data_IF_733208265407
#
_entry.id   IF_733208265407
#
_cell.length_a   1.000
_cell.length_b   1.000
_cell.length_c   1.000
_cell.angle_alpha   90.00
_cell.angle_beta   90.00
_cell.angle_gamma   90.00
#
_symmetry.space_group_name_H-M   'P 1'
#
loop_
_entity.id
_entity.type
_entity.pdbx_description
1 polymer ?
2 non-polymer ?
3 non-polymer ?
4 non-polymer ?
5 water ?
#
# COMPACT_ATOMS: atom_id res chain seq x y z
N UNK A 1 11.29 9.50 -9.86
CA UNK A 1 10.44 8.63 -10.68
C UNK A 1 9.23 9.41 -11.15
N UNK A 2 8.73 9.02 -12.31
CA UNK A 2 7.43 9.51 -12.74
C UNK A 2 6.40 9.03 -11.75
N UNK A 3 5.43 9.89 -11.44
CA UNK A 3 4.39 9.61 -10.48
C UNK A 3 3.07 10.03 -11.08
N UNK A 4 2.00 9.40 -10.64
CA UNK A 4 0.64 9.73 -11.11
C UNK A 4 0.22 9.01 -12.34
N UNK A 5 0.97 7.99 -12.76
CA UNK A 5 0.68 7.18 -13.95
C UNK A 5 0.37 5.76 -13.54
N UNK A 6 -0.74 5.23 -14.03
CA UNK A 6 -1.18 3.92 -13.62
C UNK A 6 -1.65 3.13 -14.81
N UNK A 7 -1.33 1.85 -14.84
CA UNK A 7 -1.86 0.95 -15.87
C UNK A 7 -3.03 0.18 -15.28
N UNK A 8 -4.21 0.49 -15.82
CA UNK A 8 -5.40 -0.21 -15.49
C UNK A 8 -5.64 -1.33 -16.50
N UNK A 9 -6.45 -2.31 -16.13
CA UNK A 9 -6.95 -3.19 -17.17
C UNK A 9 -7.68 -2.39 -18.24
N UNK A 10 -7.63 -2.90 -19.48
CA UNK A 10 -8.22 -2.21 -20.61
C UNK A 10 -9.73 -2.10 -20.47
N UNK A 11 -10.24 -1.03 -21.04
CA UNK A 11 -11.70 -0.80 -21.18
C UNK A 11 -12.50 -1.10 -19.92
N UNK A 12 -11.95 -0.62 -18.83
CA UNK A 12 -12.50 -0.82 -17.51
C UNK A 12 -12.98 0.47 -16.88
N UNK A 13 -14.18 0.42 -16.28
CA UNK A 13 -14.75 1.58 -15.61
C UNK A 13 -13.98 1.81 -14.30
N UNK A 14 -13.70 3.06 -14.01
CA UNK A 14 -13.08 3.44 -12.78
C UNK A 14 -13.64 4.77 -12.29
N UNK A 15 -13.53 4.99 -11.00
CA UNK A 15 -13.88 6.24 -10.37
C UNK A 15 -12.66 7.07 -10.05
N UNK A 16 -12.82 8.39 -10.19
CA UNK A 16 -11.72 9.33 -9.88
C UNK A 16 -12.32 10.44 -9.08
N UNK A 17 -11.72 10.69 -7.91
CA UNK A 17 -12.24 11.65 -6.99
C UNK A 17 -11.07 12.53 -6.51
N UNK A 18 -11.32 13.84 -6.45
CA UNK A 18 -10.30 14.77 -6.03
C UNK A 18 -10.74 15.62 -4.86
N UNK A 19 -9.81 15.81 -3.93
CA UNK A 19 -10.04 16.58 -2.70
C UNK A 19 -9.01 17.71 -2.69
N UNK A 20 -9.41 18.84 -2.15
CA UNK A 20 -8.48 19.99 -2.04
C UNK A 20 -8.16 20.38 -0.61
N UNK A 21 -6.88 20.74 -0.37
CA UNK A 21 -6.41 21.17 0.98
C UNK A 21 -5.30 22.19 0.87
N UNK A 22 -5.66 23.34 0.38
CA UNK A 22 -4.68 24.41 0.07
C UNK A 22 -5.37 25.73 -0.09
N UNK A 23 -4.64 26.79 0.15
CA UNK A 23 -5.15 28.16 -0.15
C UNK A 23 -5.26 28.40 -1.65
N UNK A 24 -4.46 27.68 -2.43
CA UNK A 24 -4.47 27.80 -3.89
C UNK A 24 -5.60 27.04 -4.56
N UNK A 25 -6.15 27.60 -5.63
CA UNK A 25 -7.12 26.90 -6.45
C UNK A 25 -6.40 25.76 -7.22
N UNK A 26 -6.91 24.54 -7.09
CA UNK A 26 -6.28 23.38 -7.67
C UNK A 26 -6.93 23.01 -8.98
N UNK A 27 -6.10 22.63 -9.95
CA UNK A 27 -6.59 22.10 -11.23
C UNK A 27 -6.06 20.69 -11.37
N UNK A 28 -6.97 19.71 -11.43
CA UNK A 28 -6.62 18.30 -11.65
C UNK A 28 -7.00 17.85 -13.05
N UNK A 29 -6.00 17.46 -13.85
CA UNK A 29 -6.27 16.94 -15.20
C UNK A 29 -6.11 15.44 -15.21
N UNK A 30 -7.09 14.79 -15.80
CA UNK A 30 -7.11 13.34 -15.91
C UNK A 30 -6.94 13.00 -17.36
N UNK A 31 -5.85 12.32 -17.67
CA UNK A 31 -5.58 11.85 -19.01
C UNK A 31 -5.73 10.35 -19.09
N UNK A 32 -6.47 9.89 -20.12
CA UNK A 32 -6.61 8.49 -20.39
C UNK A 32 -6.03 8.25 -21.76
N UNK A 33 -5.00 7.41 -21.82
CA UNK A 33 -4.25 7.14 -23.07
C UNK A 33 -3.85 8.41 -23.80
N UNK A 34 -3.36 9.34 -23.00
CA UNK A 34 -2.80 10.62 -23.46
C UNK A 34 -3.78 11.62 -24.01
N UNK A 35 -5.06 11.43 -23.69
CA UNK A 35 -6.13 12.38 -24.03
C UNK A 35 -6.79 12.87 -22.78
N UNK A 36 -6.98 14.18 -22.68
CA UNK A 36 -7.65 14.73 -21.49
C UNK A 36 -9.11 14.31 -21.51
N UNK A 37 -9.56 13.65 -20.45
CA UNK A 37 -10.96 13.25 -20.33
C UNK A 37 -11.72 13.86 -19.15
N UNK A 38 -10.97 14.49 -18.24
CA UNK A 38 -11.63 15.26 -17.17
C UNK A 38 -10.69 16.30 -16.66
N UNK A 39 -11.31 17.41 -16.23
CA UNK A 39 -10.60 18.45 -15.54
C UNK A 39 -11.40 18.85 -14.31
N UNK A 40 -10.81 18.77 -13.14
CA UNK A 40 -11.48 19.26 -11.91
C UNK A 40 -10.81 20.51 -11.41
N UNK A 41 -11.63 21.47 -10.99
CA UNK A 41 -11.12 22.74 -10.47
C UNK A 41 -11.85 23.11 -9.18
N UNK A 42 -11.10 23.51 -8.18
CA UNK A 42 -11.72 23.98 -6.94
C UNK A 42 -10.74 24.39 -5.88
N UNK A 43 -11.28 25.02 -4.84
CA UNK A 43 -10.43 25.48 -3.72
C UNK A 43 -11.06 25.11 -2.40
N UNK A 44 -10.25 24.57 -1.51
CA UNK A 44 -10.68 24.22 -0.15
C UNK A 44 -9.46 24.03 0.72
N UNK A 45 -9.55 24.47 1.99
CA UNK A 45 -8.56 24.09 3.00
C UNK A 45 -9.13 23.03 3.94
N UNK A 46 -10.25 22.42 3.54
CA UNK A 46 -11.00 21.48 4.41
C UNK A 46 -11.47 20.22 3.69
N UNK A 47 -10.69 19.81 2.73
CA UNK A 47 -10.87 18.50 2.06
C UNK A 47 -12.11 18.42 1.19
N UNK A 48 -12.60 19.58 0.70
CA UNK A 48 -13.79 19.53 -0.13
C UNK A 48 -13.54 18.69 -1.37
N UNK A 49 -14.58 18.02 -1.87
CA UNK A 49 -14.48 17.25 -3.09
C UNK A 49 -14.65 18.22 -4.24
N UNK A 50 -13.58 18.36 -5.02
CA UNK A 50 -13.61 19.27 -6.18
C UNK A 50 -13.94 18.57 -7.51
N UNK A 51 -14.12 17.26 -7.46
CA UNK A 51 -14.61 16.50 -8.57
C UNK A 51 -14.70 15.03 -8.27
N UNK A 52 -15.63 14.36 -8.96
CA UNK A 52 -15.83 12.93 -8.82
C UNK A 52 -16.45 12.49 -10.14
N UNK A 53 -15.85 11.54 -10.81
CA UNK A 53 -16.38 11.09 -12.11
C UNK A 53 -16.14 9.63 -12.32
N UNK A 54 -16.95 9.02 -13.18
CA UNK A 54 -16.70 7.63 -13.62
C UNK A 54 -16.17 7.77 -15.04
N UNK A 55 -15.03 7.12 -15.28
CA UNK A 55 -14.38 7.07 -16.57
C UNK A 55 -14.03 5.66 -17.02
N UNK A 56 -13.64 5.53 -18.28
CA UNK A 56 -13.22 4.27 -18.85
C UNK A 56 -11.73 4.32 -19.22
N UNK A 57 -11.00 3.26 -18.89
CA UNK A 57 -9.54 3.23 -19.11
C UNK A 57 -9.10 3.02 -20.56
N UNK A 58 -10.05 2.66 -21.42
CA UNK A 58 -9.79 2.54 -22.88
C UNK A 58 -8.82 1.43 -23.24
N UNK A 59 -8.32 1.45 -24.50
CA UNK A 59 -7.55 0.31 -24.94
C UNK A 59 -6.23 0.07 -24.24
N UNK A 60 -5.52 1.18 -24.01
CA UNK A 60 -4.19 1.11 -23.45
C UNK A 60 -4.18 0.97 -21.93
N UNK A 61 -5.28 1.35 -21.33
CA UNK A 61 -5.44 1.34 -19.84
C UNK A 61 -4.61 2.36 -19.13
N UNK A 62 -4.04 3.31 -19.84
CA UNK A 62 -3.11 4.30 -19.21
C UNK A 62 -3.88 5.48 -18.61
N UNK A 63 -3.71 5.70 -17.29
CA UNK A 63 -4.40 6.76 -16.62
C UNK A 63 -3.30 7.60 -15.96
N UNK A 64 -3.28 8.88 -16.29
CA UNK A 64 -2.34 9.82 -15.75
C UNK A 64 -3.06 11.02 -15.09
N UNK A 65 -2.64 11.32 -13.88
CA UNK A 65 -3.10 12.49 -13.17
C UNK A 65 -2.03 13.59 -13.18
N UNK A 66 -2.44 14.83 -13.49
CA UNK A 66 -1.56 15.98 -13.43
C UNK A 66 -2.27 17.03 -12.59
N UNK A 67 -1.51 17.74 -11.75
CA UNK A 67 -2.10 18.76 -10.91
C UNK A 67 -1.31 20.03 -11.07
N UNK A 68 -2.03 21.13 -11.19
CA UNK A 68 -1.44 22.44 -11.28
C UNK A 68 -2.17 23.45 -10.48
N UNK A 69 -1.48 24.53 -10.19
CA UNK A 69 -2.06 25.69 -9.50
C UNK A 69 -1.64 26.91 -10.30
N UNK A 70 -2.62 27.52 -10.94
CA UNK A 70 -2.38 28.71 -11.79
C UNK A 70 -1.42 28.36 -12.89
N UNK A 71 -1.59 27.19 -13.48
CA UNK A 71 -0.69 26.74 -14.54
C UNK A 71 0.70 26.27 -14.11
N UNK A 72 1.02 26.27 -12.83
CA UNK A 72 2.30 25.74 -12.34
C UNK A 72 2.12 24.29 -11.85
N UNK A 73 2.90 23.37 -12.40
CA UNK A 73 2.78 21.93 -12.02
C UNK A 73 3.18 21.72 -10.56
N UNK A 74 2.31 20.99 -9.86
CA UNK A 74 2.60 20.51 -8.51
C UNK A 74 3.44 19.24 -8.59
N UNK A 75 4.26 19.03 -7.57
CA UNK A 75 5.04 17.81 -7.41
C UNK A 75 4.11 16.67 -6.94
N UNK A 76 4.24 15.51 -7.54
CA UNK A 76 3.35 14.38 -7.25
C UNK A 76 4.02 13.24 -6.53
N UNK A 77 3.21 12.56 -5.73
CA UNK A 77 3.56 11.24 -5.19
C UNK A 77 2.41 10.27 -5.41
N UNK A 78 2.72 9.00 -5.61
CA UNK A 78 1.65 8.02 -5.94
C UNK A 78 2.03 6.60 -5.67
N UNK A 79 0.99 5.79 -5.50
CA UNK A 79 1.13 4.35 -5.38
C UNK A 79 -0.20 3.69 -5.75
N UNK A 80 -0.14 2.41 -6.03
CA UNK A 80 -1.32 1.59 -6.24
C UNK A 80 -1.34 0.49 -5.15
N UNK A 81 -2.52 0.22 -4.60
CA UNK A 81 -2.71 -0.84 -3.61
C UNK A 81 -3.91 -1.69 -3.96
N UNK A 82 -3.75 -2.99 -3.79
CA UNK A 82 -4.78 -3.92 -4.13
C UNK A 82 -5.11 -4.71 -2.91
N UNK A 83 -6.40 -4.70 -2.57
CA UNK A 83 -6.94 -5.47 -1.42
C UNK A 83 -7.76 -6.68 -1.93
N UNK A 84 -7.61 -7.79 -1.19
CA UNK A 84 -8.37 -9.05 -1.47
C UNK A 84 -8.16 -9.50 -2.96
N UNK A 85 -7.01 -9.17 -3.48
CA UNK A 85 -6.65 -9.48 -4.92
C UNK A 85 -7.64 -8.97 -5.94
N UNK A 86 -8.47 -8.01 -5.55
CA UNK A 86 -9.54 -7.53 -6.46
C UNK A 86 -9.83 -6.04 -6.42
N UNK A 87 -9.73 -5.44 -5.25
CA UNK A 87 -10.16 -4.05 -5.03
C UNK A 87 -8.93 -3.16 -5.15
N UNK A 88 -8.94 -2.32 -6.17
CA UNK A 88 -7.81 -1.48 -6.53
C UNK A 88 -7.98 -0.02 -6.18
N UNK A 89 -6.93 0.54 -5.61
CA UNK A 89 -6.82 2.00 -5.35
C UNK A 89 -5.55 2.50 -6.00
N UNK A 90 -5.69 3.55 -6.79
CA UNK A 90 -4.54 4.28 -7.30
C UNK A 90 -4.60 5.68 -6.68
N UNK A 91 -3.54 6.01 -5.95
CA UNK A 91 -3.54 7.13 -4.97
C UNK A 91 -2.51 8.15 -5.41
N UNK A 92 -2.93 9.43 -5.43
CA UNK A 92 -2.02 10.51 -5.77
C UNK A 92 -2.10 11.64 -4.69
N UNK A 93 -0.95 12.12 -4.28
CA UNK A 93 -0.85 13.33 -3.52
C UNK A 93 -0.09 14.36 -4.35
N UNK A 94 -0.26 15.64 -4.01
CA UNK A 94 0.41 16.71 -4.76
C UNK A 94 0.80 17.84 -3.80
N UNK A 95 1.89 18.49 -4.14
CA UNK A 95 2.49 19.55 -3.32
C UNK A 95 2.68 20.80 -4.20
N UNK A 96 2.01 21.87 -3.80
CA UNK A 96 2.02 23.13 -4.52
C UNK A 96 2.95 24.19 -3.90
N UNK A 97 3.58 23.85 -2.77
CA UNK A 97 4.43 24.80 -2.07
C UNK A 97 5.62 24.15 -1.40
N UNK A 98 5.88 24.51 -0.16
CA UNK A 98 7.09 24.09 0.56
C UNK A 98 6.91 23.16 1.76
N UNK A 99 5.68 22.97 2.22
CA UNK A 99 5.48 22.27 3.52
C UNK A 99 5.50 20.76 3.44
N UNK A 100 5.42 20.23 2.23
CA UNK A 100 5.55 18.77 2.01
C UNK A 100 4.47 17.91 2.66
N UNK A 101 3.26 18.47 2.81
CA UNK A 101 2.11 17.72 3.25
C UNK A 101 1.54 16.81 2.13
N UNK A 102 1.83 17.19 0.89
CA UNK A 102 1.37 16.45 -0.32
C UNK A 102 -0.16 16.22 -0.35
N UNK A 103 -0.93 17.09 0.30
CA UNK A 103 -2.37 16.98 0.34
C UNK A 103 -3.10 18.09 -0.37
N UNK A 104 -2.37 18.91 -1.12
CA UNK A 104 -2.94 20.15 -1.68
C UNK A 104 -4.09 19.80 -2.64
N UNK A 105 -3.83 18.81 -3.50
CA UNK A 105 -4.87 18.04 -4.14
C UNK A 105 -4.55 16.61 -3.93
N UNK A 106 -5.53 15.87 -3.46
CA UNK A 106 -5.43 14.45 -3.25
C UNK A 106 -6.39 13.82 -4.26
N UNK A 107 -5.89 12.83 -5.00
CA UNK A 107 -6.69 12.10 -6.02
C UNK A 107 -6.75 10.59 -5.72
N UNK A 108 -7.96 10.07 -5.68
CA UNK A 108 -8.20 8.64 -5.40
C UNK A 108 -8.90 8.10 -6.61
N UNK A 109 -8.30 7.05 -7.13
CA UNK A 109 -8.87 6.31 -8.27
C UNK A 109 -9.21 4.92 -7.74
N UNK A 110 -10.44 4.47 -8.00
CA UNK A 110 -10.85 3.14 -7.58
C UNK A 110 -11.52 2.33 -8.68
N UNK A 111 -11.20 1.02 -8.66
CA UNK A 111 -11.86 0.02 -9.52
C UNK A 111 -11.75 -1.36 -8.91
N UNK A 112 -12.60 -2.31 -9.30
CA UNK A 112 -13.66 -2.20 -10.29
C UNK A 112 -14.89 -1.57 -9.69
N UNK A 113 -15.81 -1.14 -10.55
CA UNK A 113 -17.07 -0.57 -10.11
C UNK A 113 -18.21 -1.56 -10.33
N UNK A 114 -19.40 -1.22 -9.88
CA UNK A 114 -20.58 -2.05 -10.11
C UNK A 114 -20.83 -3.16 -9.14
N UNK B 1 -8.45 -11.74 10.46
CA UNK B 1 -8.01 -10.56 11.24
C UNK B 1 -9.12 -9.54 11.32
N UNK B 2 -9.13 -8.77 12.40
CA UNK B 2 -10.00 -7.56 12.47
C UNK B 2 -9.57 -6.62 11.37
N UNK B 3 -10.55 -6.03 10.72
CA UNK B 3 -10.30 -5.13 9.61
C UNK B 3 -11.13 -3.89 9.79
N UNK B 4 -10.77 -2.80 9.12
CA UNK B 4 -11.50 -1.53 9.25
C UNK B 4 -11.22 -0.71 10.51
N UNK B 5 -10.18 -1.07 11.25
CA UNK B 5 -9.78 -0.34 12.47
C UNK B 5 -8.44 0.34 12.23
N UNK B 6 -8.32 1.63 12.52
CA UNK B 6 -7.10 2.38 12.27
C UNK B 6 -6.74 3.27 13.45
N UNK B 7 -5.45 3.33 13.77
CA UNK B 7 -4.96 4.28 14.74
C UNK B 7 -4.39 5.51 14.05
N UNK B 8 -5.07 6.63 14.22
CA UNK B 8 -4.65 7.90 13.76
C UNK B 8 -3.87 8.62 14.89
N UNK B 9 -3.09 9.65 14.51
CA UNK B 9 -2.60 10.55 15.51
C UNK B 9 -3.76 11.20 16.25
N UNK B 10 -3.58 11.48 17.54
CA UNK B 10 -4.63 12.08 18.34
C UNK B 10 -5.07 13.46 17.86
N UNK B 11 -6.33 13.77 18.09
CA UNK B 11 -6.91 15.14 17.87
C UNK B 11 -6.60 15.73 16.49
N UNK B 12 -6.66 14.85 15.52
CA UNK B 12 -6.27 15.18 14.18
C UNK B 12 -7.48 15.14 13.25
N UNK B 13 -7.59 16.16 12.42
CA UNK B 13 -8.66 16.18 11.43
C UNK B 13 -8.42 15.16 10.31
N UNK B 14 -9.50 14.50 9.87
CA UNK B 14 -9.42 13.54 8.76
C UNK B 14 -10.70 13.57 7.95
N UNK B 15 -10.57 13.19 6.70
CA UNK B 15 -11.72 13.05 5.81
C UNK B 15 -12.11 11.61 5.69
N UNK B 16 -13.42 11.39 5.56
CA UNK B 16 -13.93 10.03 5.31
C UNK B 16 -14.95 10.14 4.19
N UNK B 17 -14.76 9.29 3.19
CA UNK B 17 -15.60 9.28 1.99
C UNK B 17 -16.01 7.88 1.67
N UNK B 18 -17.30 7.67 1.39
CA UNK B 18 -17.82 6.36 1.09
C UNK B 18 -18.51 6.31 -0.29
N UNK B 19 -18.23 5.22 -0.99
CA UNK B 19 -18.71 4.98 -2.37
C UNK B 19 -19.50 3.73 -2.35
N UNK B 20 -20.55 3.64 -3.19
CA UNK B 20 -21.41 2.42 -3.25
C UNK B 20 -21.40 1.75 -4.67
N UNK B 21 -21.31 0.44 -4.69
CA UNK B 21 -21.27 -0.39 -5.91
C UNK B 21 -21.97 -1.70 -5.72
N UNK B 22 -23.26 -1.64 -5.52
CA UNK B 22 -24.06 -2.81 -5.19
C UNK B 22 -25.53 -2.54 -5.43
N UNK B 23 -26.29 -3.61 -5.65
CA UNK B 23 -27.75 -3.50 -5.72
C UNK B 23 -28.32 -3.22 -4.34
N UNK B 24 -27.60 -3.63 -3.31
CA UNK B 24 -28.04 -3.50 -1.93
C UNK B 24 -27.77 -2.09 -1.38
N UNK B 25 -28.66 -1.62 -0.50
CA UNK B 25 -28.49 -0.34 0.10
C UNK B 25 -27.43 -0.48 1.21
N UNK B 26 -26.39 0.35 1.14
CA UNK B 26 -25.25 0.25 2.04
C UNK B 26 -25.43 1.22 3.22
N UNK B 27 -25.07 0.75 4.41
CA UNK B 27 -24.95 1.63 5.64
C UNK B 27 -23.55 1.60 6.13
N UNK B 28 -22.90 2.75 6.14
CA UNK B 28 -21.52 2.88 6.63
C UNK B 28 -21.54 3.65 7.97
N UNK B 29 -21.08 2.99 9.02
CA UNK B 29 -20.96 3.65 10.30
C UNK B 29 -19.49 3.95 10.56
N UNK B 30 -19.25 5.18 11.02
CA UNK B 30 -17.95 5.64 11.41
C UNK B 30 -17.86 5.87 12.90
N UNK B 31 -16.96 5.14 13.57
CA UNK B 31 -16.85 5.23 14.99
C UNK B 31 -15.49 5.81 15.34
N UNK B 32 -15.48 6.83 16.19
CA UNK B 32 -14.25 7.46 16.67
C UNK B 32 -14.23 7.23 18.17
N UNK B 33 -13.16 6.58 18.62
CA UNK B 33 -13.03 6.15 20.01
C UNK B 33 -14.36 5.58 20.55
N UNK B 34 -14.91 4.68 19.77
CA UNK B 34 -16.09 3.89 20.09
C UNK B 34 -17.42 4.64 20.21
N UNK B 35 -17.48 5.84 19.65
CA UNK B 35 -18.71 6.61 19.53
C UNK B 35 -19.01 6.78 18.05
N UNK B 36 -20.24 6.51 17.66
CA UNK B 36 -20.71 6.64 16.31
C UNK B 36 -20.88 8.13 15.98
N UNK B 37 -19.98 8.59 15.10
CA UNK B 37 -19.89 10.04 14.75
C UNK B 37 -20.34 10.35 13.32
N UNK B 38 -20.52 9.32 12.50
CA UNK B 38 -21.17 9.49 11.23
C UNK B 38 -21.80 8.24 10.78
N UNK B 39 -22.88 8.42 10.02
CA UNK B 39 -23.57 7.28 9.39
C UNK B 39 -24.01 7.68 7.95
N UNK B 40 -23.58 6.91 6.98
CA UNK B 40 -23.89 7.18 5.59
C UNK B 40 -24.74 6.03 5.07
N UNK B 41 -25.83 6.35 4.40
CA UNK B 41 -26.68 5.35 3.81
C UNK B 41 -26.94 5.74 2.34
N UNK B 42 -26.91 4.76 1.47
CA UNK B 42 -27.16 5.04 0.06
C UNK B 42 -27.02 3.82 -0.82
N UNK B 43 -27.49 3.96 -2.07
CA UNK B 43 -27.46 2.84 -3.03
C UNK B 43 -27.00 3.34 -4.37
N UNK B 44 -26.03 2.62 -4.94
CA UNK B 44 -25.53 2.88 -6.27
C UNK B 44 -24.84 1.64 -6.80
N UNK B 45 -24.98 1.39 -8.12
CA UNK B 45 -24.13 0.46 -8.80
C UNK B 45 -23.07 1.15 -9.67
N UNK B 46 -22.87 2.44 -9.45
CA UNK B 46 -21.98 3.25 -10.26
C UNK B 46 -21.09 4.21 -9.46
N UNK B 47 -20.68 3.73 -8.31
CA UNK B 47 -19.66 4.40 -7.50
C UNK B 47 -20.09 5.76 -6.94
N UNK B 48 -21.39 5.95 -6.75
CA UNK B 48 -21.81 7.24 -6.24
C UNK B 48 -21.26 7.44 -4.83
N UNK B 49 -20.96 8.67 -4.51
CA UNK B 49 -20.53 9.04 -3.17
C UNK B 49 -21.75 9.08 -2.28
N UNK B 50 -21.79 8.20 -1.28
CA UNK B 50 -22.95 8.18 -0.36
C UNK B 50 -22.67 8.90 0.96
N UNK B 51 -21.45 9.38 1.09
CA UNK B 51 -21.15 10.31 2.20
C UNK B 51 -19.73 10.79 2.15
N UNK B 52 -19.52 11.97 2.68
CA UNK B 52 -18.21 12.59 2.76
C UNK B 52 -18.26 13.56 3.95
N UNK B 53 -17.33 13.43 4.87
CA UNK B 53 -17.33 14.27 6.06
C UNK B 53 -15.93 14.51 6.55
N UNK B 54 -15.76 15.59 7.30
CA UNK B 54 -14.53 15.85 8.03
C UNK B 54 -14.76 15.68 9.52
N UNK B 55 -13.93 14.86 10.12
CA UNK B 55 -14.02 14.46 11.52
C UNK B 55 -12.70 14.69 12.27
N UNK B 56 -12.75 14.64 13.59
CA UNK B 56 -11.56 14.70 14.44
C UNK B 56 -11.33 13.35 15.13
N UNK B 57 -10.08 12.89 15.14
CA UNK B 57 -9.75 11.57 15.68
C UNK B 57 -9.80 11.45 17.23
N UNK B 58 -9.87 12.61 17.90
CA UNK B 58 -10.01 12.64 19.36
C UNK B 58 -8.83 12.07 20.11
N UNK B 59 -8.99 11.84 21.42
CA UNK B 59 -7.83 11.49 22.21
C UNK B 59 -7.15 10.19 21.87
N UNK B 60 -7.97 9.18 21.64
CA UNK B 60 -7.46 7.85 21.40
C UNK B 60 -6.97 7.59 19.98
N UNK B 61 -7.44 8.41 19.07
CA UNK B 61 -7.12 8.28 17.65
C UNK B 61 -7.72 7.07 16.98
N UNK B 62 -8.69 6.42 17.63
CA UNK B 62 -9.24 5.16 17.07
C UNK B 62 -10.37 5.43 16.13
N UNK B 63 -10.21 4.96 14.88
CA UNK B 63 -11.23 5.15 13.87
C UNK B 63 -11.58 3.76 13.34
N UNK B 64 -12.87 3.43 13.46
CA UNK B 64 -13.38 2.15 12.98
C UNK B 64 -14.53 2.35 12.00
N UNK B 65 -14.45 1.63 10.91
CA UNK B 65 -15.52 1.58 9.94
C UNK B 65 -16.27 0.28 10.01
N UNK B 66 -17.60 0.35 10.02
CA UNK B 66 -18.44 -0.84 9.95
C UNK B 66 -19.41 -0.64 8.80
N UNK B 67 -19.66 -1.70 8.06
CA UNK B 67 -20.57 -1.64 6.94
C UNK B 67 -21.61 -2.70 7.09
N UNK B 68 -22.86 -2.34 6.86
CA UNK B 68 -23.96 -3.32 6.87
C UNK B 68 -24.94 -3.08 5.74
N UNK B 69 -25.63 -4.17 5.40
CA UNK B 69 -26.68 -4.15 4.35
C UNK B 69 -27.84 -4.89 4.95
N UNK B 70 -28.96 -4.19 5.07
CA UNK B 70 -30.18 -4.83 5.56
C UNK B 70 -29.96 -5.30 7.02
N UNK B 71 -29.19 -4.57 7.81
CA UNK B 71 -28.84 -5.01 9.16
C UNK B 71 -27.83 -6.15 9.29
N UNK B 72 -27.31 -6.65 8.18
CA UNK B 72 -26.30 -7.73 8.17
C UNK B 72 -24.91 -7.12 7.94
N UNK B 73 -23.97 -7.41 8.84
CA UNK B 73 -22.56 -6.95 8.66
C UNK B 73 -21.91 -7.50 7.40
N UNK B 74 -21.31 -6.61 6.61
CA UNK B 74 -20.52 -6.99 5.47
C UNK B 74 -19.13 -7.41 5.96
N UNK B 75 -18.50 -8.27 5.20
CA UNK B 75 -17.12 -8.64 5.42
C UNK B 75 -16.20 -7.52 4.97
N UNK B 76 -15.18 -7.22 5.75
CA UNK B 76 -14.31 -6.10 5.40
C UNK B 76 -12.92 -6.52 5.08
N UNK B 77 -12.31 -5.69 4.24
CA UNK B 77 -10.88 -5.72 4.03
C UNK B 77 -10.30 -4.34 4.12
N UNK B 78 -9.07 -4.23 4.59
CA UNK B 78 -8.49 -2.89 4.84
C UNK B 78 -6.97 -2.85 4.89
N UNK B 79 -6.44 -1.67 4.65
CA UNK B 79 -5.01 -1.40 4.80
C UNK B 79 -4.79 0.12 4.94
N UNK B 80 -3.64 0.49 5.44
CA UNK B 80 -3.23 1.86 5.53
C UNK B 80 -1.97 2.02 4.68
N UNK B 81 -1.88 3.12 3.92
CA UNK B 81 -0.71 3.41 3.09
C UNK B 81 -0.27 4.85 3.30
N UNK B 82 1.03 5.02 3.40
CA UNK B 82 1.61 6.33 3.67
C UNK B 82 2.56 6.68 2.54
N UNK B 83 2.33 7.85 1.95
CA UNK B 83 3.17 8.37 0.87
C UNK B 83 4.00 9.57 1.35
N UNK B 84 5.23 9.63 0.86
CA UNK B 84 6.17 10.72 1.21
C UNK B 84 6.33 10.89 2.72
N UNK B 85 6.16 9.78 3.43
CA UNK B 85 6.21 9.78 4.92
C UNK B 85 5.30 10.74 5.63
N UNK B 86 4.25 11.20 4.95
CA UNK B 86 3.35 12.21 5.49
C UNK B 86 1.87 12.05 5.13
N UNK B 87 1.60 11.65 3.89
CA UNK B 87 0.23 11.59 3.35
C UNK B 87 -0.34 10.21 3.64
N UNK B 88 -1.40 10.19 4.41
CA UNK B 88 -2.01 8.91 4.83
C UNK B 88 -3.34 8.59 4.23
N UNK B 89 -3.51 7.35 3.86
CA UNK B 89 -4.79 6.80 3.39
C UNK B 89 -5.10 5.55 4.18
N UNK B 90 -6.32 5.51 4.74
CA UNK B 90 -6.81 4.32 5.36
C UNK B 90 -7.99 3.85 4.48
N UNK B 91 -7.89 2.61 4.01
CA UNK B 91 -8.72 2.08 2.91
C UNK B 91 -9.54 0.88 3.37
N UNK B 92 -10.85 0.89 3.08
CA UNK B 92 -11.72 -0.19 3.41
C UNK B 92 -12.54 -0.63 2.21
N UNK B 93 -12.56 -1.94 1.98
CA UNK B 93 -13.52 -2.54 1.06
C UNK B 93 -14.47 -3.40 1.82
N UNK B 94 -15.65 -3.66 1.25
CA UNK B 94 -16.64 -4.44 1.94
C UNK B 94 -17.42 -5.30 0.95
N UNK B 95 -17.80 -6.48 1.41
CA UNK B 95 -18.46 -7.48 0.56
C UNK B 95 -19.79 -7.88 1.24
N UNK B 96 -20.86 -7.67 0.50
CA UNK B 96 -22.20 -7.93 0.99
C UNK B 96 -22.83 -9.22 0.49
N UNK B 97 -22.10 -9.90 -0.38
CA UNK B 97 -22.62 -11.09 -1.01
C UNK B 97 -21.50 -12.09 -1.29
N UNK B 98 -21.54 -12.70 -2.46
CA UNK B 98 -20.66 -13.86 -2.77
C UNK B 98 -19.61 -13.64 -3.85
N UNK B 99 -19.68 -12.55 -4.59
CA UNK B 99 -18.77 -12.37 -5.73
C UNK B 99 -17.37 -11.91 -5.40
N UNK B 100 -17.17 -11.44 -4.17
CA UNK B 100 -15.85 -11.04 -3.70
C UNK B 100 -15.17 -9.92 -4.43
N UNK B 101 -15.95 -8.99 -4.96
CA UNK B 101 -15.37 -7.76 -5.53
C UNK B 101 -14.91 -6.80 -4.42
N UNK B 102 -15.46 -6.97 -3.22
CA UNK B 102 -15.16 -6.07 -2.02
C UNK B 102 -15.33 -4.59 -2.30
N UNK B 103 -16.17 -4.22 -3.26
CA UNK B 103 -16.38 -2.80 -3.58
C UNK B 103 -17.80 -2.31 -3.25
N UNK B 104 -18.57 -3.13 -2.53
CA UNK B 104 -20.02 -2.90 -2.40
C UNK B 104 -20.24 -1.57 -1.64
N UNK B 105 -19.43 -1.36 -0.61
CA UNK B 105 -19.14 -0.01 -0.07
C UNK B 105 -17.61 0.06 0.03
N UNK B 106 -17.06 1.15 -0.48
CA UNK B 106 -15.67 1.46 -0.45
C UNK B 106 -15.54 2.72 0.38
N UNK B 107 -14.61 2.67 1.33
CA UNK B 107 -14.41 3.81 2.25
C UNK B 107 -12.91 4.24 2.21
N UNK B 108 -12.74 5.53 2.01
CA UNK B 108 -11.40 6.14 1.99
C UNK B 108 -11.35 7.16 3.08
N UNK B 109 -10.35 6.99 3.94
CA UNK B 109 -10.04 7.97 5.00
C UNK B 109 -8.69 8.61 4.58
N UNK B 110 -8.63 9.94 4.65
CA UNK B 110 -7.36 10.65 4.40
C UNK B 110 -7.01 11.71 5.41
N UNK B 111 -5.71 11.80 5.66
CA UNK B 111 -5.14 12.85 6.51
C UNK B 111 -3.66 13.04 6.15
N UNK B 112 -3.06 14.17 6.50
CA UNK B 112 -3.66 15.31 7.19
C UNK B 112 -4.45 16.18 6.25
N UNK B 113 -5.26 17.08 6.81
CA UNK B 113 -6.05 18.05 5.99
C UNK B 113 -5.42 19.44 6.13
N UNK B 114 -5.96 20.39 5.38
CA UNK B 114 -5.52 21.76 5.47
C UNK B 114 -4.34 22.15 4.64
N UNK C 1 9.38 14.41 -4.77
CA UNK C 1 9.28 14.20 -3.29
C UNK C 1 10.49 13.41 -2.84
N UNK C 2 10.88 13.68 -1.61
CA UNK C 2 11.87 12.82 -0.95
C UNK C 2 11.28 11.43 -0.80
N UNK C 3 12.11 10.43 -1.06
CA UNK C 3 11.71 9.03 -0.99
C UNK C 3 12.74 8.29 -0.16
N UNK C 4 12.36 7.17 0.42
CA UNK C 4 13.27 6.33 1.19
C UNK C 4 13.50 6.78 2.63
N UNK C 5 12.64 7.67 3.11
CA UNK C 5 12.66 8.17 4.51
C UNK C 5 11.38 7.77 5.23
N UNK C 6 11.51 7.09 6.36
CA UNK C 6 10.37 6.60 7.11
C UNK C 6 10.46 6.97 8.58
N UNK C 7 9.33 7.32 9.18
CA UNK C 7 9.25 7.49 10.67
C UNK C 7 8.72 6.27 11.31
N UNK C 8 9.59 5.61 12.08
CA UNK C 8 9.20 4.45 12.90
C UNK C 8 8.85 4.91 14.31
N UNK C 9 8.14 4.05 15.05
CA UNK C 9 8.04 4.31 16.46
C UNK C 9 9.40 4.28 17.14
N UNK C 10 9.56 5.08 18.19
CA UNK C 10 10.83 5.19 18.85
C UNK C 10 11.27 3.88 19.50
N UNK C 11 12.58 3.71 19.57
CA UNK C 11 13.29 2.61 20.24
C UNK C 11 12.78 1.26 19.89
N UNK C 12 12.52 1.07 18.59
CA UNK C 12 11.85 -0.16 18.11
C UNK C 12 12.79 -0.96 17.24
N UNK C 13 12.82 -2.27 17.50
CA UNK C 13 13.57 -3.16 16.67
C UNK C 13 12.87 -3.30 15.32
N UNK C 14 13.66 -3.28 14.25
CA UNK C 14 13.13 -3.49 12.92
C UNK C 14 14.12 -4.30 12.08
N UNK C 15 13.59 -4.96 11.07
CA UNK C 15 14.43 -5.66 10.11
C UNK C 15 14.58 -4.88 8.80
N UNK C 16 15.75 -4.95 8.20
CA UNK C 16 16.03 -4.34 6.89
C UNK C 16 16.69 -5.40 6.02
N UNK C 17 16.14 -5.57 4.84
CA UNK C 17 16.58 -6.64 3.92
C UNK C 17 16.67 -6.05 2.51
N UNK C 18 17.78 -6.32 1.84
CA UNK C 18 18.02 -5.78 0.47
C UNK C 18 18.22 -6.92 -0.53
N UNK C 19 17.57 -6.77 -1.69
CA UNK C 19 17.66 -7.70 -2.81
C UNK C 19 18.27 -6.93 -4.00
N UNK C 20 18.99 -7.65 -4.83
CA UNK C 20 19.63 -7.01 -6.03
C UNK C 20 19.13 -7.62 -7.31
N UNK C 21 18.87 -6.76 -8.30
CA UNK C 21 18.41 -7.18 -9.63
C UNK C 21 19.02 -6.26 -10.73
N UNK C 22 20.31 -6.34 -10.88
CA UNK C 22 21.04 -5.49 -11.82
C UNK C 22 22.40 -6.05 -12.13
N UNK C 23 22.96 -5.60 -13.26
CA UNK C 23 24.36 -5.93 -13.56
C UNK C 23 25.31 -5.17 -12.65
N UNK C 24 24.86 -4.03 -12.17
CA UNK C 24 25.67 -3.12 -11.40
C UNK C 24 25.75 -3.55 -9.93
N UNK C 25 26.93 -3.35 -9.32
CA UNK C 25 27.07 -3.61 -7.90
C UNK C 25 26.34 -2.55 -7.12
N UNK C 26 25.45 -2.97 -6.22
CA UNK C 26 24.56 -2.07 -5.47
C UNK C 26 25.15 -1.80 -4.09
N UNK C 27 25.14 -0.53 -3.69
CA UNK C 27 25.53 -0.11 -2.35
C UNK C 27 24.32 0.53 -1.67
N UNK C 28 23.78 -0.16 -0.68
CA UNK C 28 22.64 0.28 0.06
C UNK C 28 23.12 0.81 1.41
N UNK C 29 22.84 2.07 1.65
CA UNK C 29 23.20 2.71 2.93
C UNK C 29 21.96 2.92 3.80
N UNK C 30 22.07 2.52 5.08
CA UNK C 30 20.99 2.64 6.01
C UNK C 30 21.41 3.62 7.11
N UNK C 31 20.65 4.68 7.25
CA UNK C 31 20.80 5.61 8.35
C UNK C 31 19.65 5.51 9.34
N UNK C 32 20.00 5.56 10.62
CA UNK C 32 19.03 5.70 11.70
C UNK C 32 19.36 7.00 12.42
N UNK C 33 18.38 7.88 12.49
CA UNK C 33 18.57 9.25 13.00
C UNK C 33 19.84 9.95 12.46
N UNK C 34 19.99 9.86 11.16
CA UNK C 34 21.03 10.59 10.38
C UNK C 34 22.46 10.05 10.58
N UNK C 35 22.58 8.84 11.11
CA UNK C 35 23.85 8.15 11.24
C UNK C 35 23.82 6.81 10.53
N UNK C 36 24.87 6.54 9.75
CA UNK C 36 25.01 5.26 9.05
C UNK C 36 25.14 4.13 10.08
N UNK C 37 24.25 3.16 9.99
CA UNK C 37 24.28 1.97 10.85
C UNK C 37 24.43 0.65 10.09
N UNK C 38 24.27 0.69 8.77
CA UNK C 38 24.52 -0.46 7.94
C UNK C 38 24.80 -0.05 6.52
N UNK C 39 25.64 -0.84 5.87
CA UNK C 39 25.94 -0.71 4.45
C UNK C 39 25.94 -2.09 3.80
N UNK C 40 25.11 -2.26 2.76
CA UNK C 40 25.06 -3.57 2.10
C UNK C 40 25.61 -3.37 0.70
N UNK C 41 26.57 -4.21 0.33
CA UNK C 41 27.18 -4.11 -0.99
C UNK C 41 27.15 -5.52 -1.63
N UNK C 42 26.55 -5.62 -2.83
CA UNK C 42 26.42 -6.90 -3.51
C UNK C 42 25.89 -6.78 -4.91
N UNK C 43 25.90 -7.88 -5.62
CA UNK C 43 25.50 -7.87 -7.03
C UNK C 43 24.74 -9.13 -7.33
N UNK C 44 23.59 -8.98 -8.02
CA UNK C 44 22.79 -10.13 -8.49
C UNK C 44 21.82 -9.67 -9.57
N UNK C 45 21.61 -10.47 -10.58
CA UNK C 45 20.52 -10.24 -11.51
C UNK C 45 19.33 -11.17 -11.25
N UNK C 46 19.32 -11.81 -10.11
CA UNK C 46 18.26 -12.80 -9.79
C UNK C 46 17.79 -12.76 -8.35
N UNK C 47 17.68 -11.55 -7.84
CA UNK C 47 17.01 -11.28 -6.58
C UNK C 47 17.76 -11.82 -5.37
N UNK C 48 19.07 -11.97 -5.48
CA UNK C 48 19.78 -12.47 -4.28
C UNK C 48 19.73 -11.43 -3.15
N UNK C 49 19.73 -11.96 -1.93
CA UNK C 49 19.76 -11.10 -0.72
C UNK C 49 21.17 -10.62 -0.48
N UNK C 50 21.37 -9.31 -0.58
CA UNK C 50 22.71 -8.68 -0.39
C UNK C 50 22.90 -8.12 1.02
N UNK C 51 21.87 -8.18 1.84
CA UNK C 51 22.01 -7.84 3.26
C UNK C 51 20.71 -8.03 3.99
N UNK C 52 20.78 -8.45 5.26
CA UNK C 52 19.61 -8.49 6.14
C UNK C 52 20.18 -8.24 7.53
N UNK C 53 19.59 -7.29 8.24
CA UNK C 53 20.04 -6.94 9.58
C UNK C 53 18.85 -6.55 10.44
N UNK C 54 19.03 -6.64 11.76
CA UNK C 54 18.10 -6.15 12.72
C UNK C 54 18.72 -4.92 13.35
N UNK C 55 17.95 -3.85 13.35
CA UNK C 55 18.40 -2.55 13.89
C UNK C 55 17.39 -1.96 14.88
N UNK C 56 17.78 -0.90 15.60
CA UNK C 56 16.88 -0.19 16.52
C UNK C 56 16.65 1.22 15.99
N UNK C 57 15.43 1.67 16.03
CA UNK C 57 15.07 2.98 15.44
C UNK C 57 15.49 4.17 16.28
N UNK C 58 15.87 3.92 17.54
CA UNK C 58 16.38 5.01 18.39
C UNK C 58 15.33 6.05 18.78
N UNK C 59 15.77 7.18 19.34
CA UNK C 59 14.80 8.16 19.88
C UNK C 59 13.92 8.86 18.86
N UNK C 60 14.49 9.12 17.68
CA UNK C 60 13.81 9.91 16.67
C UNK C 60 12.95 9.05 15.74
N UNK C 61 13.30 7.79 15.65
CA UNK C 61 12.62 6.81 14.81
C UNK C 61 12.86 6.97 13.35
N UNK C 62 13.81 7.83 12.96
CA UNK C 62 14.02 8.13 11.54
C UNK C 62 14.92 7.06 10.89
N UNK C 63 14.40 6.48 9.79
CA UNK C 63 15.16 5.50 8.99
C UNK C 63 15.18 5.99 7.52
N UNK C 64 16.40 6.07 7.01
CA UNK C 64 16.65 6.49 5.60
C UNK C 64 17.49 5.49 4.85
N UNK C 65 17.01 5.15 3.64
CA UNK C 65 17.70 4.34 2.73
C UNK C 65 18.23 5.18 1.53
N UNK C 66 19.49 4.97 1.17
CA UNK C 66 20.12 5.56 -0.02
C UNK C 66 20.75 4.44 -0.77
N UNK C 67 20.63 4.50 -2.09
CA UNK C 67 21.23 3.46 -2.96
C UNK C 67 22.08 4.11 -4.03
N UNK C 68 23.30 3.56 -4.19
CA UNK C 68 24.19 4.07 -5.22
C UNK C 68 24.87 2.90 -5.93
N UNK C 69 25.30 3.18 -7.13
CA UNK C 69 26.01 2.21 -7.96
C UNK C 69 27.24 2.96 -8.52
N UNK C 70 28.42 2.47 -8.14
CA UNK C 70 29.72 3.13 -8.52
C UNK C 70 29.72 4.60 -8.20
N UNK C 71 29.24 4.89 -7.02
CA UNK C 71 29.23 6.23 -6.50
C UNK C 71 28.14 7.14 -6.97
N UNK C 72 27.26 6.65 -7.83
CA UNK C 72 26.21 7.47 -8.40
C UNK C 72 24.89 7.09 -7.86
N UNK C 73 24.15 8.09 -7.45
CA UNK C 73 22.85 7.83 -6.78
C UNK C 73 21.82 7.25 -7.69
N UNK C 74 21.13 6.22 -7.18
CA UNK C 74 19.95 5.71 -7.89
C UNK C 74 18.74 6.57 -7.54
N UNK C 75 17.80 6.64 -8.47
CA UNK C 75 16.49 7.22 -8.25
C UNK C 75 15.64 6.28 -7.35
N UNK C 76 15.03 6.83 -6.36
CA UNK C 76 14.26 6.00 -5.42
C UNK C 76 12.78 6.18 -5.53
N UNK C 77 12.09 5.09 -5.22
CA UNK C 77 10.62 5.15 -4.95
C UNK C 77 10.31 4.38 -3.64
N UNK C 78 9.29 4.87 -2.91
CA UNK C 78 8.97 4.24 -1.62
C UNK C 78 7.56 4.45 -1.16
N UNK C 79 7.17 3.61 -0.22
CA UNK C 79 5.92 3.74 0.47
C UNK C 79 5.94 2.90 1.75
N UNK C 80 5.01 3.17 2.65
CA UNK C 80 4.80 2.40 3.85
C UNK C 80 3.36 1.84 3.82
N UNK C 81 3.23 0.58 4.20
CA UNK C 81 1.92 -0.10 4.26
C UNK C 81 1.75 -0.76 5.60
N UNK C 82 0.56 -0.64 6.16
CA UNK C 82 0.27 -1.23 7.48
C UNK C 82 -0.89 -2.14 7.33
N UNK C 83 -0.67 -3.38 7.80
CA UNK C 83 -1.72 -4.44 7.73
C UNK C 83 -2.17 -4.78 9.15
N UNK C 84 -3.48 -4.99 9.29
CA UNK C 84 -4.12 -5.30 10.59
C UNK C 84 -3.83 -4.24 11.70
N UNK C 85 -3.61 -3.01 11.24
CA UNK C 85 -3.27 -1.89 12.12
C UNK C 85 -2.07 -2.12 13.01
N UNK C 86 -1.17 -3.03 12.61
CA UNK C 86 -0.04 -3.39 13.43
C UNK C 86 1.23 -3.81 12.69
N UNK C 87 1.07 -4.48 11.56
CA UNK C 87 2.21 -5.03 10.83
C UNK C 87 2.63 -4.03 9.77
N UNK C 88 3.88 -3.56 9.91
CA UNK C 88 4.39 -2.49 9.07
C UNK C 88 5.46 -2.94 8.05
N UNK C 89 5.33 -2.44 6.81
CA UNK C 89 6.36 -2.60 5.81
C UNK C 89 6.71 -1.22 5.30
N UNK C 90 7.98 -0.94 5.26
CA UNK C 90 8.47 0.21 4.57
C UNK C 90 9.30 -0.29 3.36
N UNK C 91 8.94 0.17 2.16
CA UNK C 91 9.35 -0.44 0.91
C UNK C 91 10.08 0.58 0.07
N UNK C 92 11.21 0.15 -0.47
CA UNK C 92 11.99 0.98 -1.37
C UNK C 92 12.34 0.21 -2.64
N UNK C 93 12.20 0.88 -3.77
CA UNK C 93 12.76 0.46 -5.07
C UNK C 93 13.78 1.52 -5.52
N UNK C 94 14.67 1.11 -6.42
CA UNK C 94 15.72 1.99 -6.89
C UNK C 94 16.06 1.66 -8.30
N UNK C 95 16.33 2.71 -9.06
CA UNK C 95 16.59 2.59 -10.51
C UNK C 95 17.98 3.15 -10.81
N UNK C 96 18.86 2.26 -11.32
CA UNK C 96 20.26 2.64 -11.55
C UNK C 96 20.53 3.03 -13.02
N UNK C 97 19.54 2.90 -13.85
CA UNK C 97 19.73 3.14 -15.26
C UNK C 97 18.49 3.71 -15.93
N UNK C 98 18.07 3.10 -17.05
CA UNK C 98 17.04 3.70 -17.90
C UNK C 98 15.74 2.90 -18.07
N UNK C 99 15.70 1.67 -17.62
CA UNK C 99 14.54 0.83 -17.91
C UNK C 99 13.33 0.97 -17.02
N UNK C 100 13.49 1.67 -15.93
CA UNK C 100 12.39 1.99 -15.04
C UNK C 100 11.74 0.78 -14.33
N UNK C 101 12.49 -0.28 -14.13
CA UNK C 101 11.98 -1.46 -13.39
C UNK C 101 11.99 -1.22 -11.89
N UNK C 102 12.82 -0.25 -11.47
CA UNK C 102 12.94 0.10 -10.02
C UNK C 102 13.29 -1.07 -9.09
N UNK C 103 13.90 -2.11 -9.62
CA UNK C 103 14.21 -3.30 -8.81
C UNK C 103 15.68 -3.55 -8.64
N UNK C 104 16.50 -2.58 -9.04
CA UNK C 104 17.92 -2.84 -9.09
C UNK C 104 18.53 -3.13 -7.70
N UNK C 105 18.15 -2.33 -6.74
CA UNK C 105 18.12 -2.71 -5.32
C UNK C 105 16.70 -2.48 -4.80
N UNK C 106 16.15 -3.50 -4.09
CA UNK C 106 14.86 -3.50 -3.47
C UNK C 106 15.10 -3.71 -1.97
N UNK C 107 14.51 -2.81 -1.20
CA UNK C 107 14.71 -2.77 0.27
C UNK C 107 13.38 -2.90 0.95
N UNK C 108 13.33 -3.86 1.88
CA UNK C 108 12.15 -4.13 2.67
C UNK C 108 12.52 -3.98 4.15
N UNK C 109 11.81 -3.07 4.76
CA UNK C 109 11.95 -2.76 6.23
C UNK C 109 10.66 -3.22 6.87
N UNK C 110 10.80 -4.07 7.89
CA UNK C 110 9.60 -4.61 8.59
C UNK C 110 9.70 -4.46 10.12
N UNK C 111 8.55 -4.18 10.68
CA UNK C 111 8.35 -4.19 12.13
C UNK C 111 6.87 -4.41 12.48
N UNK C 112 6.54 -4.80 13.73
CA UNK C 112 7.46 -5.15 14.80
C UNK C 112 8.07 -6.53 14.61
N UNK C 113 9.10 -6.79 15.38
CA UNK C 113 9.75 -8.11 15.41
C UNK C 113 9.35 -8.86 16.67
N UNK C 114 9.79 -10.12 16.77
CA UNK C 114 9.61 -10.91 17.99
C UNK C 114 8.30 -11.67 18.08
N UNK D 1 -12.37 -12.15 4.39
CA UNK D 1 -11.87 -12.27 2.99
C UNK D 1 -10.74 -13.23 2.93
N UNK D 2 -10.64 -13.86 1.77
CA UNK D 2 -9.48 -14.69 1.47
C UNK D 2 -8.28 -13.73 1.43
N UNK D 3 -7.20 -14.19 1.99
CA UNK D 3 -5.95 -13.43 2.06
C UNK D 3 -4.85 -14.34 1.57
N UNK D 4 -3.75 -13.78 1.16
CA UNK D 4 -2.59 -14.55 0.74
C UNK D 4 -2.67 -15.10 -0.67
N UNK D 5 -3.61 -14.59 -1.45
CA UNK D 5 -3.75 -14.98 -2.87
C UNK D 5 -3.49 -13.78 -3.78
N UNK D 6 -2.58 -13.93 -4.71
CA UNK D 6 -2.23 -12.85 -5.60
C UNK D 6 -2.21 -13.28 -7.09
N UNK D 7 -2.70 -12.42 -7.96
CA UNK D 7 -2.59 -12.63 -9.40
C UNK D 7 -1.41 -11.90 -9.99
N UNK D 8 -0.43 -12.68 -10.45
CA UNK D 8 0.74 -12.16 -11.11
C UNK D 8 0.56 -12.19 -12.61
N UNK D 9 1.36 -11.39 -13.34
CA UNK D 9 1.38 -11.57 -14.79
C UNK D 9 1.84 -13.00 -15.11
N UNK D 10 1.34 -13.54 -16.22
CA UNK D 10 1.64 -14.91 -16.63
C UNK D 10 3.13 -15.09 -16.96
N UNK D 11 3.61 -16.30 -16.68
CA UNK D 11 4.95 -16.75 -17.05
C UNK D 11 6.05 -15.79 -16.58
N UNK D 12 5.89 -15.27 -15.37
CA UNK D 12 6.80 -14.27 -14.84
C UNK D 12 7.59 -14.77 -13.65
N UNK D 13 8.89 -14.48 -13.67
CA UNK D 13 9.79 -14.80 -12.54
C UNK D 13 9.47 -13.87 -11.38
N UNK D 14 9.40 -14.45 -10.18
CA UNK D 14 9.15 -13.67 -8.97
C UNK D 14 9.99 -14.23 -7.81
N UNK D 15 10.27 -13.38 -6.83
CA UNK D 15 10.93 -13.81 -5.64
C UNK D 15 9.91 -13.99 -4.49
N UNK D 16 10.11 -14.99 -3.64
CA UNK D 16 9.36 -15.17 -2.40
C UNK D 16 10.36 -15.36 -1.25
N UNK D 17 10.16 -14.58 -0.19
CA UNK D 17 11.06 -14.57 0.98
C UNK D 17 10.22 -14.60 2.25
N UNK D 18 10.59 -15.45 3.19
CA UNK D 18 9.86 -15.59 4.47
C UNK D 18 10.74 -15.33 5.68
N UNK D 19 10.18 -14.62 6.62
CA UNK D 19 10.84 -14.23 7.92
C UNK D 19 10.00 -14.80 9.07
N UNK D 20 10.66 -15.18 10.15
CA UNK D 20 9.96 -15.76 11.32
C UNK D 20 10.17 -14.85 12.59
N UNK D 21 9.09 -14.70 13.35
CA UNK D 21 9.07 -13.94 14.59
C UNK D 21 8.07 -14.61 15.54
N UNK D 22 8.46 -15.75 16.04
CA UNK D 22 7.61 -16.54 16.93
C UNK D 22 8.41 -17.62 17.61
N UNK D 23 7.94 -18.04 18.78
CA UNK D 23 8.53 -19.22 19.44
C UNK D 23 8.24 -20.49 18.63
N UNK D 24 7.16 -20.47 17.89
CA UNK D 24 6.69 -21.63 17.14
C UNK D 24 7.40 -21.78 15.80
N UNK D 25 7.64 -23.04 15.40
CA UNK D 25 8.24 -23.30 14.14
C UNK D 25 7.21 -23.04 13.04
N UNK D 26 7.56 -22.20 12.08
CA UNK D 26 6.66 -21.78 11.01
C UNK D 26 6.85 -22.63 9.78
N UNK D 27 5.74 -23.05 9.19
CA UNK D 27 5.74 -23.74 7.88
C UNK D 27 4.98 -22.90 6.85
N UNK D 28 5.70 -22.39 5.86
CA UNK D 28 5.12 -21.55 4.80
C UNK D 28 5.02 -22.42 3.54
N UNK D 29 3.81 -22.55 3.04
CA UNK D 29 3.51 -23.29 1.84
C UNK D 29 3.24 -22.32 0.72
N UNK D 30 3.93 -22.52 -0.42
CA UNK D 30 3.76 -21.66 -1.61
C UNK D 30 3.17 -22.49 -2.72
N UNK D 31 1.99 -22.07 -3.19
CA UNK D 31 1.36 -22.66 -4.37
C UNK D 31 1.40 -21.73 -5.56
N UNK D 32 1.70 -22.29 -6.71
CA UNK D 32 1.59 -21.59 -8.00
C UNK D 32 0.57 -22.39 -8.84
N UNK D 33 -0.46 -21.70 -9.28
CA UNK D 33 -1.61 -22.29 -9.99
C UNK D 33 -2.07 -23.58 -9.30
N UNK D 34 -2.20 -23.49 -7.97
CA UNK D 34 -2.85 -24.51 -7.11
C UNK D 34 -2.00 -25.78 -6.91
N UNK D 35 -0.70 -25.65 -7.15
CA UNK D 35 0.24 -26.72 -6.90
C UNK D 35 1.36 -26.21 -6.00
N UNK D 36 1.66 -27.00 -5.00
CA UNK D 36 2.78 -26.64 -4.07
C UNK D 36 4.11 -26.67 -4.85
N UNK D 37 4.85 -25.57 -4.78
CA UNK D 37 6.17 -25.45 -5.42
C UNK D 37 7.30 -25.10 -4.46
N UNK D 38 6.95 -24.73 -3.25
CA UNK D 38 7.93 -24.50 -2.20
C UNK D 38 7.35 -24.63 -0.82
N UNK D 39 8.21 -25.02 0.11
CA UNK D 39 7.89 -25.08 1.50
C UNK D 39 9.05 -24.55 2.33
N UNK D 40 8.81 -23.51 3.12
CA UNK D 40 9.85 -22.97 3.97
C UNK D 40 9.51 -23.27 5.43
N UNK D 41 10.51 -23.75 6.18
CA UNK D 41 10.28 -24.14 7.57
C UNK D 41 11.38 -23.48 8.40
N UNK D 42 11.01 -22.89 9.52
CA UNK D 42 12.06 -22.38 10.42
C UNK D 42 11.52 -21.68 11.62
N UNK D 43 12.42 -21.39 12.54
CA UNK D 43 12.03 -20.80 13.83
C UNK D 43 12.98 -19.68 14.12
N UNK D 44 12.43 -18.54 14.50
CA UNK D 44 13.18 -17.38 14.97
C UNK D 44 12.28 -16.42 15.71
N UNK D 45 12.81 -15.77 16.74
CA UNK D 45 12.13 -14.63 17.33
C UNK D 45 12.81 -13.32 16.97
N UNK D 46 13.68 -13.36 15.96
CA UNK D 46 14.45 -12.20 15.57
C UNK D 46 14.56 -12.01 14.07
N UNK D 47 13.46 -12.32 13.40
CA UNK D 47 13.33 -11.97 11.97
C UNK D 47 14.24 -12.73 11.04
N UNK D 48 14.66 -13.92 11.43
CA UNK D 48 15.55 -14.66 10.56
C UNK D 48 14.81 -15.06 9.27
N UNK D 49 15.56 -15.06 8.16
CA UNK D 49 15.01 -15.50 6.88
C UNK D 49 14.99 -17.02 6.85
N UNK D 50 13.81 -17.55 6.69
CA UNK D 50 13.61 -19.01 6.70
C UNK D 50 13.47 -19.59 5.31
N UNK D 51 13.47 -18.74 4.32
CA UNK D 51 13.49 -19.20 2.94
C UNK D 51 13.45 -18.04 1.99
N UNK D 52 14.13 -18.19 0.85
CA UNK D 52 14.05 -17.25 -0.24
C UNK D 52 14.26 -18.05 -1.51
N UNK D 53 13.36 -17.90 -2.46
CA UNK D 53 13.41 -18.69 -3.69
C UNK D 53 12.94 -17.84 -4.85
N UNK D 54 13.39 -18.20 -6.04
CA UNK D 54 12.83 -17.60 -7.28
C UNK D 54 11.95 -18.63 -7.94
N UNK D 55 10.76 -18.22 -8.31
CA UNK D 55 9.78 -19.09 -8.93
C UNK D 55 9.20 -18.44 -10.21
N UNK D 56 8.44 -19.23 -10.98
CA UNK D 56 7.71 -18.73 -12.14
C UNK D 56 6.19 -18.79 -11.94
N UNK D 57 5.48 -17.76 -12.34
CA UNK D 57 4.05 -17.67 -12.06
C UNK D 57 3.19 -18.54 -12.97
N UNK D 58 3.77 -19.06 -14.03
CA UNK D 58 3.09 -20.00 -14.90
C UNK D 58 1.93 -19.36 -15.69
N UNK D 59 1.09 -20.19 -16.30
CA UNK D 59 0.04 -19.65 -17.19
C UNK D 59 -1.01 -18.81 -16.53
N UNK D 60 -1.46 -19.27 -15.36
CA UNK D 60 -2.58 -18.63 -14.67
C UNK D 60 -2.15 -17.43 -13.84
N UNK D 61 -0.87 -17.41 -13.51
CA UNK D 61 -0.32 -16.31 -12.67
C UNK D 61 -0.72 -16.34 -11.21
N UNK D 62 -1.36 -17.41 -10.75
CA UNK D 62 -1.89 -17.47 -9.39
C UNK D 62 -0.81 -17.92 -8.38
N UNK D 63 -0.61 -17.08 -7.38
CA UNK D 63 0.31 -17.41 -6.27
C UNK D 63 -0.46 -17.33 -4.95
N UNK D 64 -0.35 -18.39 -4.15
CA UNK D 64 -1.00 -18.50 -2.81
C UNK D 64 0.00 -18.88 -1.73
N UNK D 65 -0.07 -18.16 -0.61
CA UNK D 65 0.65 -18.43 0.58
C UNK D 65 -0.25 -18.99 1.68
N UNK D 66 0.17 -20.07 2.33
CA UNK D 66 -0.50 -20.60 3.52
C UNK D 66 0.54 -20.79 4.58
N UNK D 67 0.17 -20.52 5.83
CA UNK D 67 1.10 -20.64 6.95
C UNK D 67 0.48 -21.51 8.00
N UNK D 68 1.28 -22.43 8.53
CA UNK D 68 0.82 -23.22 9.67
C UNK D 68 1.96 -23.39 10.69
N UNK D 69 1.56 -23.69 11.92
CA UNK D 69 2.45 -24.02 12.99
C UNK D 69 1.96 -25.30 13.61
N UNK D 70 2.81 -26.31 13.53
CA UNK D 70 2.50 -27.68 14.04
C UNK D 70 1.18 -28.16 13.53
N UNK D 71 0.98 -27.91 12.26
CA UNK D 71 -0.24 -28.37 11.59
C UNK D 71 -1.48 -27.51 11.75
N UNK D 72 -1.36 -26.39 12.47
CA UNK D 72 -2.47 -25.52 12.73
C UNK D 72 -2.36 -24.25 11.91
N UNK D 73 -3.40 -23.93 11.17
CA UNK D 73 -3.41 -22.79 10.24
C UNK D 73 -3.36 -21.47 10.97
N UNK D 74 -2.45 -20.60 10.51
CA UNK D 74 -2.38 -19.26 11.03
C UNK D 74 -3.35 -18.38 10.27
N UNK D 75 -3.84 -17.36 10.96
CA UNK D 75 -4.67 -16.34 10.38
C UNK D 75 -3.80 -15.45 9.49
N UNK D 76 -4.26 -15.13 8.31
CA UNK D 76 -3.45 -14.32 7.38
C UNK D 76 -4.02 -12.94 7.13
N UNK D 77 -3.08 -12.02 6.90
CA UNK D 77 -3.43 -10.72 6.34
C UNK D 77 -2.51 -10.44 5.11
N UNK D 78 -3.03 -9.72 4.12
CA UNK D 78 -2.23 -9.48 2.92
C UNK D 78 -2.69 -8.26 2.13
N UNK D 79 -1.79 -7.78 1.31
CA UNK D 79 -2.03 -6.73 0.34
C UNK D 79 -0.95 -6.72 -0.73
N UNK D 80 -1.24 -6.06 -1.85
CA UNK D 80 -0.28 -5.87 -2.94
C UNK D 80 -0.10 -4.38 -3.13
N UNK D 81 1.14 -3.97 -3.30
CA UNK D 81 1.45 -2.55 -3.52
C UNK D 81 2.36 -2.42 -4.73
N UNK D 82 2.06 -1.43 -5.57
CA UNK D 82 2.84 -1.18 -6.77
C UNK D 82 3.42 0.19 -6.68
N UNK D 83 4.73 0.26 -6.90
CA UNK D 83 5.46 1.55 -6.93
C UNK D 83 5.96 1.86 -8.35
N UNK D 84 5.90 3.15 -8.70
CA UNK D 84 6.34 3.60 -10.02
C UNK D 84 5.65 2.84 -11.13
N UNK D 85 4.44 2.35 -10.88
CA UNK D 85 3.67 1.63 -11.90
C UNK D 85 4.36 0.40 -12.45
N UNK D 86 5.33 -0.10 -11.72
CA UNK D 86 6.10 -1.26 -12.19
C UNK D 86 6.66 -2.21 -11.17
N UNK D 87 7.02 -1.70 -10.00
CA UNK D 87 7.66 -2.49 -8.95
C UNK D 87 6.55 -3.02 -8.00
N UNK D 88 6.42 -4.35 -7.97
CA UNK D 88 5.34 -5.02 -7.23
C UNK D 88 5.80 -5.76 -5.96
N UNK D 89 5.02 -5.58 -4.89
CA UNK D 89 5.20 -6.30 -3.66
C UNK D 89 3.85 -6.95 -3.37
N UNK D 90 3.90 -8.23 -3.09
CA UNK D 90 2.77 -8.93 -2.51
C UNK D 90 3.16 -9.37 -1.10
N UNK D 91 2.40 -8.90 -0.11
CA UNK D 91 2.82 -8.92 1.33
C UNK D 91 1.84 -9.76 2.13
N UNK D 92 2.39 -10.66 2.95
CA UNK D 92 1.61 -11.48 3.85
C UNK D 92 2.12 -11.43 5.28
N UNK D 93 1.20 -11.21 6.22
CA UNK D 93 1.48 -11.42 7.65
C UNK D 93 0.65 -12.61 8.12
N UNK D 94 1.08 -13.22 9.24
CA UNK D 94 0.37 -14.40 9.74
C UNK D 94 0.42 -14.37 11.25
N UNK D 95 -0.66 -14.85 11.85
CA UNK D 95 -0.82 -14.84 13.33
C UNK D 95 -1.08 -16.25 13.82
N UNK D 96 -0.14 -16.75 14.65
CA UNK D 96 -0.21 -18.14 15.13
C UNK D 96 -0.77 -18.30 16.54
N UNK D 97 -1.12 -17.18 17.14
CA UNK D 97 -1.61 -17.23 18.52
C UNK D 97 -2.61 -16.10 18.78
N UNK D 98 -2.41 -15.35 19.86
CA UNK D 98 -3.37 -14.42 20.34
C UNK D 98 -3.00 -12.93 20.33
N UNK D 99 -1.73 -12.61 20.13
CA UNK D 99 -1.29 -11.22 20.33
C UNK D 99 -1.52 -10.27 19.19
N UNK D 100 -1.94 -10.80 18.05
CA UNK D 100 -2.29 -10.03 16.90
C UNK D 100 -1.16 -9.16 16.34
N UNK D 101 0.09 -9.59 16.48
CA UNK D 101 1.25 -8.88 15.85
C UNK D 101 1.34 -9.19 14.34
N UNK D 102 0.74 -10.31 13.93
CA UNK D 102 0.75 -10.78 12.51
C UNK D 102 2.13 -10.91 11.87
N UNK D 103 3.17 -11.07 12.68
CA UNK D 103 4.52 -11.16 12.17
C UNK D 103 5.15 -12.50 12.37
N UNK D 104 4.35 -13.50 12.79
CA UNK D 104 4.90 -14.76 13.20
C UNK D 104 5.65 -15.44 12.04
N UNK D 105 5.02 -15.44 10.88
CA UNK D 105 5.71 -15.57 9.61
C UNK D 105 5.27 -14.43 8.74
N UNK D 106 6.26 -13.77 8.12
CA UNK D 106 6.06 -12.63 7.22
C UNK D 106 6.60 -13.02 5.86
N UNK D 107 5.77 -12.85 4.84
CA UNK D 107 6.13 -13.29 3.46
C UNK D 107 6.10 -12.08 2.53
N UNK D 108 7.20 -11.92 1.80
CA UNK D 108 7.32 -10.86 0.82
C UNK D 108 7.56 -11.55 -0.52
N UNK D 109 6.71 -11.20 -1.42
CA UNK D 109 6.81 -11.60 -2.85
C UNK D 109 7.08 -10.38 -3.66
N UNK D 110 8.11 -10.44 -4.51
CA UNK D 110 8.46 -9.28 -5.35
C UNK D 110 8.71 -9.65 -6.82
N UNK D 111 8.29 -8.73 -7.69
CA UNK D 111 8.52 -8.83 -9.14
C UNK D 111 8.44 -7.41 -9.74
N UNK D 112 9.04 -7.17 -10.92
CA UNK D 112 9.81 -8.13 -11.68
C UNK D 112 11.20 -8.34 -11.13
N UNK D 113 11.86 -9.37 -11.60
CA UNK D 113 13.28 -9.61 -11.27
C UNK D 113 14.17 -9.25 -12.45
N UNK D 114 15.48 -9.31 -12.26
CA UNK D 114 16.42 -9.10 -13.39
C UNK D 114 16.83 -7.65 -13.66
#
# INVERSE_FOLDING_TARGET
>A
ATQGVFTLPANTQFGVTAFANSAGTQTVNVQVNNETVATFTGQSTNNAIIGSKVLNSGGGGKVQILVSVNGRSSDLVSAQVILANELNFALVGSEDSTDNDYNDAVVVINWPLG
>B
ATQGVFTLPANTQFGVTAFANSAGTQTVNVQVNNETVATFTGQSTNNAIIGSKVLNSGGGGKVQILVSVNGRSSDLVSAQVILANELNFALVGSEDSTDNDYNDAVVVINWPLG
>C
ATQGVFTLPANTQFGVTAFANSAGTQTVNVQVNNETVATFTGQSTNNAIIGSKVLNSGGGGKVQILVSVNGRSSDLVSAQVILANELNFALVGSEDSTDNDYNDAVVVINWPLG
>D
ATQGVFTLPANTQFGVTAFANSAGTQTVNVQVNNETVATFTGQSTNNAIIGSKVLNSGGGGKVQILVSVNGRSSDLVSAQVILANELNFALVGSEDSTDNDYNDAVVVINWPLG
#
